data_IF_228116842577
#
_entry.id   IF_228116842577
#
_cell.length_a   1.000
_cell.length_b   1.000
_cell.length_c   1.000
_cell.angle_alpha   90.00
_cell.angle_beta   90.00
_cell.angle_gamma   90.00
#
_symmetry.space_group_name_H-M   'P 1'
#
loop_
_entity.id
_entity.type
_entity.pdbx_description
1 polymer ?
#
# COMPACT_ATOMS: atom_id res chain seq x y z
N UNK A 1 4.22 -43.93 88.72
CA UNK A 1 3.55 -42.34 88.04
C UNK A 1 4.28 -41.77 87.46
N UNK A 2 3.31 -42.10 86.10
CA UNK A 2 4.04 -41.29 84.84
C UNK A 2 3.17 -40.29 84.13
N UNK A 3 3.19 -38.95 83.91
CA UNK A 3 2.28 -37.80 83.37
C UNK A 3 2.33 -37.88 81.88
N UNK A 4 1.21 -37.98 81.30
CA UNK A 4 1.28 -38.01 80.13
C UNK A 4 1.27 -36.62 79.73
N UNK A 5 2.11 -35.85 78.79
CA UNK A 5 1.22 -34.14 78.52
C UNK A 5 1.59 -34.61 77.12
N UNK A 6 0.10 -34.37 76.47
CA UNK A 6 0.04 -34.26 75.01
C UNK A 6 -0.10 -32.85 74.64
N UNK A 7 1.15 -32.63 73.37
CA UNK A 7 1.34 -31.66 72.73
C UNK A 7 0.35 -31.50 71.62
N UNK A 8 -0.53 -30.75 71.91
CA UNK A 8 -1.42 -30.22 70.62
C UNK A 8 -0.57 -28.98 69.45
N UNK A 9 0.13 -29.60 68.10
CA UNK A 9 0.52 -28.95 67.57
C UNK A 9 -1.05 -28.46 66.77
N UNK A 10 -0.57 -26.68 66.65
CA UNK A 10 -1.68 -26.08 65.59
C UNK A 10 -0.70 -25.85 64.77
N UNK A 11 -1.17 -26.78 62.96
CA UNK A 11 -0.24 -26.33 61.91
C UNK A 11 -1.55 -25.60 60.88
N UNK A 12 -0.73 -23.95 61.14
CA UNK A 12 -0.91 -23.14 60.38
C UNK A 12 -0.68 -22.93 59.01
N UNK A 13 -1.98 -23.10 58.12
CA UNK A 13 -2.01 -22.82 56.91
C UNK A 13 -2.06 -21.66 56.11
N UNK A 14 -0.61 -21.55 55.86
CA UNK A 14 -0.71 -20.05 55.21
C UNK A 14 -0.59 -20.15 53.58
N UNK A 15 -2.22 -19.88 53.41
CA UNK A 15 -2.56 -20.19 51.99
C UNK A 15 -1.84 -18.82 51.65
N UNK A 16 -0.86 -19.31 50.32
CA UNK A 16 -0.18 -18.21 49.42
C UNK A 16 -1.28 -18.35 48.32
N UNK A 17 -2.28 -16.83 48.29
CA UNK A 17 -2.80 -16.63 46.86
C UNK A 17 -1.54 -16.08 46.01
N UNK A 18 -1.05 -16.76 45.08
CA UNK A 18 -0.28 -16.57 44.18
C UNK A 18 -1.02 -15.76 43.23
N UNK A 19 -1.11 -14.97 43.26
CA UNK A 19 -1.05 -13.64 41.91
C UNK A 19 -0.32 -14.42 40.32
N UNK A 20 -1.05 -15.00 40.04
CA UNK A 20 -0.93 -15.41 38.46
C UNK A 20 -1.06 -13.34 37.72
N UNK A 21 0.40 -13.21 37.86
CA UNK A 21 0.40 -12.45 36.77
C UNK A 21 0.48 -12.58 35.63
N UNK A 22 -1.02 -12.68 34.92
CA UNK A 22 -0.99 -13.09 33.52
C UNK A 22 0.05 -12.26 32.76
N UNK A 23 1.06 -13.13 32.21
CA UNK A 23 2.31 -12.65 31.37
C UNK A 23 1.31 -12.25 30.12
N UNK A 24 1.18 -10.92 29.58
CA UNK A 24 1.15 -9.98 28.72
C UNK A 24 1.98 -10.79 27.83
N UNK A 25 1.38 -11.53 26.43
CA UNK A 25 1.97 -11.65 25.63
C UNK A 25 2.78 -10.98 24.98
N UNK A 26 3.85 -10.47 24.50
CA UNK A 26 4.32 -9.98 23.60
C UNK A 26 3.45 -8.88 22.27
N UNK A 27 3.60 -8.09 22.31
CA UNK A 27 2.90 -7.62 21.22
C UNK A 27 3.67 -7.93 19.80
N UNK A 28 2.37 -8.47 18.71
CA UNK A 28 2.75 -8.93 17.25
C UNK A 28 3.80 -7.71 16.63
N UNK A 29 4.94 -8.22 16.36
CA UNK A 29 5.38 -7.25 15.32
C UNK A 29 4.77 -7.50 13.90
N UNK A 30 4.19 -6.50 13.25
CA UNK A 30 3.70 -6.71 12.23
C UNK A 30 4.45 -5.85 11.00
N UNK A 31 4.72 -6.71 10.08
CA UNK A 31 5.73 -6.54 8.91
C UNK A 31 4.95 -5.74 7.69
N UNK A 32 5.27 -4.08 7.88
CA UNK A 32 4.24 -4.04 6.39
C UNK A 32 5.20 -3.46 4.98
N UNK A 33 4.49 -3.81 3.79
CA UNK A 33 5.15 -3.61 3.11
C UNK A 33 5.09 -2.48 2.08
N UNK A 34 5.90 -1.27 1.84
CA UNK A 34 5.60 -0.29 1.11
C UNK A 34 6.66 0.55 0.19
N UNK A 35 6.06 1.18 -1.15
CA UNK A 35 6.72 1.72 -1.98
C UNK A 35 6.65 3.47 -2.15
N UNK A 36 6.35 4.11 -1.69
CA UNK A 36 6.45 5.50 -2.27
C UNK A 36 5.23 6.08 -1.07
N UNK A 37 5.78 7.62 -0.57
CA UNK A 37 4.76 8.24 0.23
C UNK A 37 4.54 9.76 -0.58
N UNK A 38 3.70 10.59 -0.23
CA UNK A 38 2.35 9.78 0.52
C UNK A 38 1.42 8.64 0.06
N UNK A 39 1.40 8.64 -1.61
CA UNK A 39 0.53 7.50 -1.69
C UNK A 39 0.23 6.09 -0.81
N UNK A 40 1.21 5.44 -0.15
CA UNK A 40 1.55 4.89 0.70
C UNK A 40 1.61 5.01 1.96
N UNK A 41 0.20 4.86 2.95
CA UNK A 41 0.38 5.53 4.40
C UNK A 41 1.61 4.64 5.40
N UNK A 42 1.95 3.52 5.18
CA UNK A 42 2.37 2.89 6.18
C UNK A 42 2.95 3.64 6.98
N UNK A 43 4.46 4.19 6.76
CA UNK A 43 5.28 4.91 6.85
C UNK A 43 5.01 6.28 8.03
N UNK A 44 3.91 6.37 7.85
CA UNK A 44 3.20 7.83 8.22
C UNK A 44 2.34 7.28 9.36
N UNK A 45 1.69 6.36 9.27
CA UNK A 45 1.11 6.05 10.23
C UNK A 45 2.13 5.11 11.47
N UNK A 46 3.38 4.55 11.38
CA UNK A 46 4.50 4.36 12.16
C UNK A 46 4.97 5.96 12.65
N UNK A 47 5.23 7.00 11.86
CA UNK A 47 5.55 8.29 12.40
C UNK A 47 4.25 8.91 13.17
N UNK A 48 3.40 9.06 12.89
CA UNK A 48 2.26 9.46 13.39
C UNK A 48 1.95 8.32 14.94
N UNK A 49 1.93 7.43 14.80
CA UNK A 49 2.07 6.59 16.20
C UNK A 49 3.11 7.03 16.94
N UNK A 50 4.14 7.43 16.88
CA UNK A 50 5.27 8.48 18.17
C UNK A 50 5.11 9.79 17.87
N UNK A 51 4.33 10.46 17.38
CA UNK A 51 4.00 11.70 17.85
C UNK A 51 2.36 12.07 18.20
N UNK A 52 1.70 11.53 17.87
CA UNK A 52 0.22 11.43 18.34
C UNK A 52 -0.34 10.16 19.31
N UNK A 53 0.17 9.52 20.11
CA UNK A 53 -0.01 8.10 20.18
C UNK A 53 -1.55 8.05 20.79
N UNK A 54 -2.08 9.12 20.78
CA UNK A 54 -3.92 9.06 21.19
C UNK A 54 -4.46 8.92 20.22
N UNK A 55 -4.24 8.66 19.22
CA UNK A 55 -5.03 8.63 17.63
C UNK A 55 -5.17 6.62 17.49
N UNK A 56 -4.15 6.08 18.47
CA UNK A 56 -4.09 4.59 18.44
C UNK A 56 -4.66 4.14 19.66
N UNK A 57 -5.38 2.97 19.54
CA UNK A 57 -5.92 2.43 20.74
C UNK A 57 -4.95 0.90 21.11
N UNK A 58 -4.11 0.67 19.89
CA UNK A 58 -4.10 -0.92 20.31
C UNK A 58 -2.56 -1.08 19.71
N UNK A 59 -1.88 0.19 18.84
CA UNK A 59 -0.77 -0.05 18.90
C UNK A 59 0.43 0.10 19.95
N UNK A 60 1.43 -0.57 20.23
CA UNK A 60 2.48 -1.05 21.75
C UNK A 60 1.21 -1.62 22.83
N UNK A 61 0.27 -2.55 21.75
CA UNK A 61 -0.21 -2.90 23.40
C UNK A 61 -0.54 -4.76 22.37
N UNK A 62 -1.62 -4.65 21.43
CA UNK A 62 -1.65 -5.82 20.77
C UNK A 62 -0.97 -6.28 19.38
N UNK A 63 0.05 -4.91 18.84
CA UNK A 63 0.96 -4.99 17.78
C UNK A 63 1.77 -3.96 17.97
N UNK A 64 2.88 -4.13 17.30
CA UNK A 64 4.04 -3.28 16.71
C UNK A 64 4.29 -3.09 15.20
N UNK A 65 4.58 -2.03 14.96
CA UNK A 65 4.46 -2.00 13.35
C UNK A 65 5.85 -1.90 13.04
N UNK A 66 6.35 -2.58 11.92
CA UNK A 66 7.77 -2.28 11.31
C UNK A 66 7.43 -2.30 9.80
N UNK A 67 7.65 -0.93 9.17
CA UNK A 67 7.61 -0.46 8.04
C UNK A 67 8.90 -0.94 7.06
N UNK A 68 8.57 -1.65 5.92
CA UNK A 68 9.62 -2.03 4.96
C UNK A 68 9.53 -1.39 3.16
N UNK A 69 10.58 -0.70 2.90
CA UNK A 69 10.66 0.12 1.31
C UNK A 69 10.84 -1.16 0.78
N UNK A 70 9.90 -1.17 -0.27
CA UNK A 70 10.41 -1.80 -2.03
C UNK A 70 10.56 -0.59 -2.69
N UNK A 71 10.95 -1.22 -3.77
CA UNK A 71 10.99 0.02 -5.56
C UNK A 71 9.74 0.03 -5.87
N UNK A 72 8.93 -1.50 -6.05
CA UNK A 72 7.72 -1.43 -6.58
C UNK A 72 7.30 -2.52 -5.63
N UNK A 73 5.80 -3.09 -6.16
CA UNK A 73 4.72 -3.86 -5.87
C UNK A 73 4.98 -5.32 -6.04
N UNK A 74 5.92 -5.70 -6.98
CA UNK A 74 6.24 -6.95 -7.56
C UNK A 74 6.88 -7.56 -6.70
N UNK A 75 7.88 -6.72 -6.09
CA UNK A 75 9.36 -7.46 -5.39
C UNK A 75 8.86 -8.48 -3.92
N UNK A 76 7.46 -7.55 -3.65
CA UNK A 76 6.86 -7.99 -2.10
C UNK A 76 6.28 -9.10 -2.06
N UNK A 77 6.05 -9.63 -3.23
CA UNK A 77 5.79 -11.49 -3.72
C UNK A 77 6.67 -12.41 -2.90
N UNK A 78 8.26 -12.40 -3.08
CA UNK A 78 9.43 -12.71 -3.03
C UNK A 78 9.28 -13.02 -1.08
N UNK A 79 9.08 -11.37 -0.29
CA UNK A 79 9.22 -11.35 0.93
C UNK A 79 8.29 -12.09 1.47
N UNK A 80 6.91 -11.92 1.08
CA UNK A 80 5.57 -13.07 1.69
C UNK A 80 5.76 -14.37 1.34
N UNK A 81 6.35 -14.67 0.05
CA UNK A 81 6.41 -16.14 0.36
C UNK A 81 7.28 -16.64 1.13
N UNK A 82 8.70 -16.02 1.49
CA UNK A 82 9.42 -16.30 2.49
C UNK A 82 9.19 -15.86 4.31
N UNK A 83 7.74 -15.37 4.00
CA UNK A 83 6.94 -14.84 5.31
C UNK A 83 8.33 -13.42 5.79
N UNK A 84 8.88 -12.58 4.99
CA UNK A 84 9.44 -11.55 5.84
C UNK A 84 8.44 -10.42 5.93
N UNK A 85 7.97 -10.42 5.08
CA UNK A 85 6.16 -9.61 4.72
C UNK A 85 5.04 -10.52 5.68
N UNK A 86 4.06 -9.58 6.84
CA UNK A 86 3.03 -10.03 6.99
C UNK A 86 1.79 -9.46 5.91
N UNK A 87 2.02 -7.87 5.80
CA UNK A 87 0.71 -7.58 4.96
C UNK A 87 1.96 -6.53 3.94
N UNK A 88 1.13 -7.11 2.54
CA UNK A 88 2.08 -6.42 1.56
C UNK A 88 0.80 -5.77 0.63
N UNK A 89 1.82 -4.02 -0.05
CA UNK A 89 1.11 -3.68 -1.02
C UNK A 89 0.90 -3.63 -2.33
N UNK A 90 -0.18 -4.40 -3.02
CA UNK A 90 0.18 -5.13 -4.11
C UNK A 90 -0.73 -4.19 -4.78
N UNK A 91 -0.12 -4.38 -5.96
CA UNK A 91 -0.97 -3.52 -7.56
C UNK A 91 -1.81 -4.89 -7.83
N UNK A 92 -2.96 -4.40 -8.77
CA UNK A 92 -3.65 -5.54 -9.32
C UNK A 92 -2.65 -6.61 -10.06
N UNK A 93 -1.99 -6.01 -10.98
CA UNK A 93 -1.16 -7.01 -11.49
C UNK A 93 0.14 -7.99 -10.76
N UNK A 94 0.12 -7.71 -9.39
CA UNK A 94 1.37 -7.44 -8.50
C UNK A 94 0.22 -8.98 -7.51
N UNK A 95 -0.54 -8.87 -7.26
CA UNK A 95 -1.41 -9.72 -6.89
C UNK A 95 -1.54 -10.94 -7.41
N UNK A 96 -2.49 -10.42 -9.05
CA UNK A 96 -2.45 -11.50 -9.61
C UNK A 96 -1.84 -12.46 -10.50
N UNK A 97 0.16 -11.97 -10.20
CA UNK A 97 0.94 -12.72 -10.39
C UNK A 97 1.15 -13.79 -9.18
N UNK A 98 0.88 -13.46 -7.57
CA UNK A 98 1.11 -13.58 -6.61
C UNK A 98 0.77 -15.45 -6.36
N UNK A 99 -0.41 -15.25 -6.81
CA UNK A 99 -1.74 -15.97 -6.96
C UNK A 99 -1.39 -17.04 -7.67
N UNK A 100 -1.05 -16.52 -9.08
CA UNK A 100 -0.90 -17.80 -10.30
C UNK A 100 0.20 -18.24 -10.64
N UNK A 101 1.57 -17.46 -10.02
CA UNK A 101 2.99 -17.72 -10.33
C UNK A 101 3.31 -18.11 -8.87
N UNK A 102 3.53 -17.32 -7.78
CA UNK A 102 3.75 -17.90 -7.23
C UNK A 102 3.21 -18.39 -6.04
N UNK A 103 1.69 -18.88 -6.03
CA UNK A 103 0.44 -19.59 -5.50
C UNK A 103 0.30 -19.52 -3.81
N UNK A 104 0.95 -18.33 -3.47
CA UNK A 104 -0.16 -17.88 -2.29
C UNK A 104 -0.98 -17.44 -2.17
N UNK A 105 -2.19 -17.88 -1.10
CA UNK A 105 -3.02 -17.37 -0.81
C UNK A 105 -3.48 -16.82 -0.26
N UNK A 106 -3.40 -15.41 -1.42
CA UNK A 106 -3.62 -14.62 -0.91
C UNK A 106 -5.56 -13.55 -0.93
N UNK A 107 -5.19 -12.46 0.31
CA UNK A 107 -6.75 -12.30 0.16
C UNK A 107 -6.44 -10.42 0.51
N UNK A 108 -7.23 -10.08 -0.37
CA UNK A 108 -7.33 -8.58 -0.24
C UNK A 108 -7.86 -8.04 0.68
N UNK A 109 -7.34 -7.08 1.66
CA UNK A 109 -8.13 -6.85 2.53
C UNK A 109 -8.38 -5.25 3.04
N UNK A 110 -7.52 -4.36 2.31
CA UNK A 110 -7.93 -3.09 2.88
C UNK A 110 -7.78 -2.39 1.51
N UNK A 111 -8.24 -0.88 1.36
CA UNK A 111 -7.44 -0.13 0.22
C UNK A 111 -6.54 0.49 0.73
N UNK A 112 -4.97 0.66 0.07
CA UNK A 112 -4.16 1.74 0.36
C UNK A 112 -4.20 2.33 -0.70
N UNK A 113 -4.49 2.86 -1.97
CA UNK A 113 -4.64 4.29 -2.87
C UNK A 113 -5.70 3.74 -4.41
N UNK A 114 -6.62 4.59 -4.66
CA UNK A 114 -7.38 4.81 -6.08
C UNK A 114 -6.66 5.76 -6.59
N UNK A 115 -5.97 5.10 -8.07
CA UNK A 115 -5.77 6.06 -9.34
C UNK A 115 -6.83 6.46 -10.47
N UNK A 116 -7.40 7.37 -10.32
CA UNK A 116 -8.01 8.40 -11.30
C UNK A 116 -9.32 8.34 -11.01
N UNK A 117 -9.47 8.26 -9.83
CA UNK A 117 -10.89 8.51 -9.00
C UNK A 117 -11.47 9.37 -9.00
N UNK A 118 -12.72 9.99 -9.44
CA UNK A 118 -13.29 11.12 -10.03
C UNK A 118 -12.91 12.36 -8.87
N UNK A 119 -12.48 13.60 -9.67
CA UNK A 119 -12.00 14.73 -9.04
C UNK A 119 -10.23 14.79 -7.96
N UNK A 120 -9.84 13.40 -7.95
CA UNK A 120 -8.74 12.94 -7.60
C UNK A 120 -7.63 12.84 -8.61
N UNK A 121 -6.51 13.56 -7.70
CA UNK A 121 -5.08 12.91 -9.01
C UNK A 121 -4.92 11.54 -9.84
N UNK A 122 -4.55 11.78 -11.01
CA UNK A 122 -4.33 10.49 -11.87
C UNK A 122 -2.99 10.76 -12.35
N UNK A 123 -2.24 9.34 -12.25
CA UNK A 123 -0.72 9.21 -13.02
C UNK A 123 -0.07 9.77 -14.27
N UNK A 124 0.02 10.72 -14.40
CA UNK A 124 0.73 11.31 -15.67
C UNK A 124 1.87 10.30 -16.17
N UNK A 125 1.74 10.37 -17.68
CA UNK A 125 3.03 9.45 -18.25
C UNK A 125 3.31 11.12 -19.08
N UNK A 126 4.63 11.25 -19.09
CA UNK A 126 5.30 12.61 -19.51
C UNK A 126 6.26 11.96 -19.92
N UNK A 127 6.67 12.90 -21.88
CA UNK A 127 7.66 13.00 -22.51
C UNK A 127 8.02 14.33 -22.81
N UNK A 128 9.42 14.33 -22.92
CA UNK A 128 9.74 16.09 -23.70
C UNK A 128 9.01 16.42 -24.73
N UNK A 129 8.82 17.81 -24.61
CA UNK A 129 8.01 18.79 -25.58
C UNK A 129 8.60 18.76 -26.96
N UNK A 130 9.97 18.84 -27.30
CA UNK A 130 10.60 18.92 -28.33
C UNK A 130 11.34 17.51 -28.88
N UNK A 131 10.60 16.27 -27.80
CA UNK A 131 11.42 14.72 -28.38
C UNK A 131 11.03 14.49 -29.30
N UNK A 132 11.69 13.25 -29.66
CA UNK A 132 11.27 12.68 -31.11
C UNK A 132 9.78 11.82 -30.69
N UNK A 133 9.30 11.87 -29.47
CA UNK A 133 7.90 11.51 -29.38
C UNK A 133 6.53 12.32 -29.61
N UNK A 134 5.75 12.02 -30.40
CA UNK A 134 4.38 13.36 -29.78
C UNK A 134 3.44 12.42 -29.62
N UNK A 135 3.59 11.23 -30.18
CA UNK A 135 2.02 10.37 -29.91
C UNK A 135 2.55 9.17 -29.16
N UNK A 136 1.47 7.93 -28.65
CA UNK A 136 1.67 6.70 -28.17
C UNK A 136 2.52 5.97 -28.88
N UNK A 137 1.98 6.00 -30.80
CA UNK A 137 2.47 4.90 -31.38
C UNK A 137 3.77 5.30 -31.62
N UNK A 138 4.34 6.75 -31.78
CA UNK A 138 6.13 6.82 -31.65
C UNK A 138 7.01 6.08 -30.31
N UNK A 139 6.30 5.69 -29.37
CA UNK A 139 6.64 4.94 -28.53
C UNK A 139 7.66 3.84 -28.77
N UNK A 140 6.75 3.23 -30.26
CA UNK A 140 7.61 1.76 -30.71
C UNK A 140 9.55 2.17 -30.58
N UNK A 141 9.99 0.88 -30.36
CA UNK A 141 11.97 1.16 -30.39
C UNK A 141 12.38 1.85 -29.45
N UNK A 142 11.48 2.75 -28.50
CA UNK A 142 11.85 3.71 -27.24
C UNK A 142 11.59 2.86 -26.08
N UNK A 143 12.58 3.75 -24.94
CA UNK A 143 13.07 3.65 -23.54
C UNK A 143 11.89 4.04 -22.75
N UNK A 144 10.89 3.33 -21.97
CA UNK A 144 10.55 3.63 -20.88
C UNK A 144 10.57 3.48 -19.92
N UNK A 145 10.27 4.17 -19.06
CA UNK A 145 10.56 3.96 -17.70
C UNK A 145 9.76 3.51 -16.83
N UNK A 146 9.64 2.44 -16.20
CA UNK A 146 8.86 1.96 -15.04
C UNK A 146 9.44 1.70 -13.83
N UNK A 147 9.00 1.99 -12.46
CA UNK A 147 9.55 1.31 -10.81
C UNK A 147 9.62 -0.26 -11.05
N UNK A 148 8.62 -1.05 -11.25
CA UNK A 148 8.92 -2.63 -11.76
C UNK A 148 7.90 -2.83 -12.32
N UNK A 149 8.38 -4.11 -13.13
CA UNK A 149 7.92 -4.64 -14.04
C UNK A 149 6.21 -5.15 -13.23
N UNK A 150 5.02 -5.44 -13.78
CA UNK A 150 4.20 -5.86 -12.68
C UNK A 150 3.80 -4.85 -12.08
N UNK A 151 3.78 -4.04 -11.78
CA UNK A 151 3.71 -2.75 -10.99
C UNK A 151 2.09 -2.22 -11.55
N UNK A 152 1.58 -1.58 -10.66
CA UNK A 152 0.10 -0.53 -11.72
C UNK A 152 0.88 0.20 -12.36
N UNK A 153 1.70 1.16 -12.36
CA UNK A 153 2.54 1.80 -13.23
C UNK A 153 2.89 1.19 -14.89
N UNK A 154 3.42 -0.18 -14.06
CA UNK A 154 4.16 -1.08 -15.54
C UNK A 154 2.58 -1.55 -16.37
N UNK A 155 1.59 -1.56 -15.07
CA UNK A 155 0.55 -2.63 -16.11
C UNK A 155 -0.52 -1.24 -16.64
N UNK A 156 -0.41 0.06 -15.91
CA UNK A 156 -1.08 1.17 -17.31
C UNK A 156 -0.36 1.31 -18.24
N UNK A 157 0.55 1.46 -18.28
CA UNK A 157 1.89 2.06 -19.33
C UNK A 157 1.38 0.99 -20.59
N UNK A 158 1.74 -0.82 -19.75
CA UNK A 158 1.28 -2.08 -20.89
C UNK A 158 0.05 -1.41 -21.40
N UNK A 159 -0.84 -1.18 -20.50
CA UNK A 159 -2.39 -1.20 -21.40
C UNK A 159 -2.64 -0.40 -22.14
N UNK A 160 -1.99 1.06 -22.08
CA UNK A 160 -1.77 1.86 -23.23
C UNK A 160 -1.12 1.36 -24.57
N UNK A 161 -0.30 1.12 -24.77
CA UNK A 161 0.63 0.62 -25.66
C UNK A 161 -0.08 -0.56 -26.07
N UNK A 162 -1.01 -1.71 -25.49
CA UNK A 162 -1.95 -2.27 -26.07
C UNK A 162 -3.28 -1.96 -27.04
N UNK A 163 -3.97 -0.80 -26.58
CA UNK A 163 -4.60 -0.41 -26.82
C UNK A 163 -4.31 0.27 -28.26
N UNK A 164 -3.04 0.62 -28.36
CA UNK A 164 -2.45 1.08 -30.27
C UNK A 164 -1.55 0.31 -30.32
N UNK A 165 -2.15 -1.24 -30.11
CA UNK A 165 -0.88 -2.37 -30.88
C UNK A 165 0.31 -2.26 -30.80
N UNK A 166 0.89 -2.12 -29.55
CA UNK A 166 2.19 -1.75 -29.40
C UNK A 166 2.24 -2.85 -28.31
N UNK A 167 3.15 -4.14 -28.54
CA UNK A 167 3.41 -5.15 -27.94
C UNK A 167 4.51 -4.78 -27.21
N UNK A 168 4.82 -5.80 -25.80
CA UNK A 168 6.36 -5.33 -25.05
C UNK A 168 7.90 -5.73 -25.31
N UNK A 169 7.93 -6.33 -26.59
CA UNK A 169 8.83 -6.37 -27.46
C UNK A 169 8.96 -5.62 -28.70
N UNK A 170 7.98 -4.39 -28.75
CA UNK A 170 8.48 -3.33 -29.82
C UNK A 170 9.16 -1.83 -28.42
N UNK A 171 9.22 -2.03 -27.46
CA UNK A 171 9.79 -1.07 -26.43
C UNK A 171 10.97 -1.96 -26.12
N UNK A 172 11.90 -0.69 -25.02
CA UNK A 172 12.72 -1.24 -23.70
C UNK A 172 11.98 -0.67 -22.77
N UNK A 173 11.87 -1.78 -21.50
CA UNK A 173 11.62 -1.13 -20.33
C UNK A 173 12.48 -0.78 -19.54
N UNK A 174 12.58 -0.11 -19.02
CA UNK A 174 13.96 0.14 -18.12
C UNK A 174 13.29 0.54 -16.36
N UNK A 175 13.96 0.00 -15.78
CA UNK A 175 13.46 -0.15 -14.47
C UNK A 175 14.15 0.63 -13.24
N UNK A 176 13.37 1.87 -12.69
CA UNK A 176 14.19 3.07 -11.49
C UNK A 176 13.32 3.28 -10.86
N UNK A 177 13.12 3.63 -9.85
CA UNK A 177 12.74 4.38 -8.90
C UNK A 177 12.00 5.61 -9.58
N UNK A 178 10.98 6.02 -8.77
CA UNK A 178 9.95 7.13 -9.06
C UNK A 178 11.10 8.81 -9.38
N UNK A 179 11.80 8.63 -8.43
CA UNK A 179 12.34 10.07 -8.05
C UNK A 179 13.59 9.94 -8.94
N UNK A 180 14.14 8.96 -9.81
CA UNK A 180 15.52 9.42 -10.55
C UNK A 180 14.65 9.49 -12.31
N UNK A 181 13.56 9.18 -12.63
CA UNK A 181 12.63 9.02 -13.79
C UNK A 181 12.77 10.54 -14.25
N UNK A 182 12.41 12.02 -14.00
CA UNK A 182 12.64 13.26 -14.26
C UNK A 182 14.24 13.63 -14.87
N UNK A 183 15.05 12.92 -14.11
CA UNK A 183 16.72 13.68 -14.53
C UNK A 183 17.48 12.25 -15.77
N UNK A 184 16.25 10.82 -15.79
CA UNK A 184 16.54 10.38 -16.90
C UNK A 184 16.26 10.62 -18.02
N UNK A 185 14.94 11.24 -17.87
CA UNK A 185 14.30 11.48 -19.24
C UNK A 185 15.01 13.18 -19.85
N UNK A 186 15.09 13.99 -18.80
CA UNK A 186 16.13 14.98 -19.31
C UNK A 186 17.46 14.81 -19.67
N UNK A 187 18.20 13.56 -19.59
CA UNK A 187 19.21 12.95 -19.78
C UNK A 187 18.96 12.00 -20.75
N UNK A 188 17.95 11.92 -21.48
CA UNK A 188 17.93 10.79 -22.31
C UNK A 188 18.30 9.44 -22.40
N UNK A 189 18.05 9.42 -21.28
CA UNK A 189 18.66 7.41 -21.21
C UNK A 189 16.92 6.56 -21.17
N UNK A 190 15.91 7.56 -20.49
CA UNK A 190 14.80 7.16 -21.54
C UNK A 190 13.63 7.86 -22.24
N UNK A 191 12.64 7.81 -22.88
CA UNK A 191 11.63 8.23 -23.77
C UNK A 191 10.16 8.84 -22.82
N UNK A 192 10.00 8.18 -22.23
CA UNK A 192 8.87 8.42 -21.25
C UNK A 192 8.88 8.32 -20.12
N UNK A 193 8.36 8.75 -19.39
CA UNK A 193 8.56 8.33 -17.61
C UNK A 193 6.76 8.47 -17.15
N UNK A 194 6.45 7.92 -16.11
CA UNK A 194 5.76 7.92 -15.02
C UNK A 194 6.03 9.33 -14.01
N UNK A 195 4.79 9.95 -13.52
CA UNK A 195 4.70 10.86 -12.64
C UNK A 195 4.16 11.01 -11.66
N UNK A 196 3.99 10.67 -10.77
CA UNK A 196 3.39 10.90 -9.53
C UNK A 196 2.99 12.20 -8.39
N UNK A 197 2.55 12.66 -7.62
CA UNK A 197 2.14 13.62 -7.15
C UNK A 197 3.27 14.32 -6.88
N UNK A 198 3.99 13.94 -5.69
CA UNK A 198 5.15 14.08 -5.71
C UNK A 198 6.38 14.72 -6.34
N UNK A 199 6.18 14.43 -7.46
CA UNK A 199 7.45 14.66 -8.57
C UNK A 199 6.77 15.79 -9.28
N UNK A 200 5.13 15.91 -9.48
CA UNK A 200 4.61 16.58 -10.76
C UNK A 200 5.09 18.22 -10.85
N UNK A 201 5.53 18.64 -9.37
CA UNK A 201 5.84 20.27 -9.16
C UNK A 201 7.61 20.40 -10.68
N UNK A 202 6.90 21.17 -11.23
CA UNK A 202 7.91 21.89 -12.21
C UNK A 202 8.15 20.88 -13.33
N UNK A 203 7.33 19.90 -13.67
CA UNK A 203 7.33 18.92 -14.58
C UNK A 203 5.55 19.21 -15.44
N UNK A 204 4.48 19.25 -14.52
CA UNK A 204 2.97 19.16 -14.73
C UNK A 204 3.31 20.51 -15.50
N UNK A 205 2.75 21.27 -16.50
CA UNK A 205 2.26 22.69 -16.71
C UNK A 205 3.84 23.41 -17.05
N UNK A 206 4.91 22.55 -17.22
CA UNK A 206 6.07 23.21 -17.74
C UNK A 206 6.29 22.86 -19.01
N UNK A 207 6.23 24.00 -20.17
CA UNK A 207 6.34 23.56 -21.73
C UNK A 207 7.31 23.03 -22.25
N UNK A 208 8.40 22.13 -21.21
CA UNK A 208 9.24 21.35 -21.84
C UNK A 208 9.13 19.97 -21.84
N UNK A 209 7.90 19.42 -20.82
CA UNK A 209 7.50 18.58 -20.95
C UNK A 209 5.63 18.23 -21.34
N UNK A 210 5.35 17.31 -22.17
CA UNK A 210 4.08 17.07 -22.66
C UNK A 210 3.45 15.64 -21.46
N UNK A 211 2.49 16.15 -21.62
CA UNK A 211 1.76 14.93 -20.97
C UNK A 211 0.99 14.27 -21.85
N UNK A 212 1.95 13.01 -22.76
CA UNK A 212 1.40 11.96 -23.44
C UNK A 212 0.19 11.22 -23.33
N UNK A 213 -0.45 10.83 -22.22
CA UNK A 213 -1.92 10.40 -21.52
C UNK A 213 -1.54 10.28 -20.22
N UNK A 214 -2.80 9.86 -19.78
CA UNK A 214 -2.72 9.92 -18.41
C UNK A 214 -3.30 8.41 -17.50
N UNK A 215 -3.47 7.83 -16.78
CA UNK A 215 -3.63 6.51 -16.04
C UNK A 215 -4.95 6.10 -16.11
N UNK A 216 -5.46 7.35 -15.98
CA UNK A 216 -7.21 7.35 -16.01
C UNK A 216 -7.90 6.54 -17.98
N UNK A 217 -6.61 7.75 -19.18
CA UNK A 217 -6.66 7.49 -20.00
C UNK A 217 -6.25 5.73 -20.51
N UNK A 218 -5.67 5.31 -20.02
CA UNK A 218 -4.96 3.83 -19.80
C UNK A 218 -5.95 2.68 -19.45
N UNK A 219 -6.38 2.91 -18.18
CA UNK A 219 -7.26 1.91 -17.19
C UNK A 219 -8.38 2.52 -17.20
N UNK A 220 -8.88 3.79 -16.86
CA UNK A 220 -9.91 3.96 -16.31
C UNK A 220 -9.51 4.29 -14.76
N UNK A 221 -10.43 4.45 -13.80
CA UNK A 221 -10.60 4.77 -12.36
C UNK A 221 -10.24 3.23 -12.23
N UNK A 222 -9.39 3.57 -11.65
CA UNK A 222 -9.05 1.87 -10.31
C UNK A 222 -8.48 1.75 -9.30
N UNK A 223 -8.31 0.10 -8.37
CA UNK A 223 -8.09 0.15 -7.05
C UNK A 223 -6.40 0.42 -7.66
N UNK A 224 -5.58 1.36 -7.39
CA UNK A 224 -4.26 0.85 -8.26
C UNK A 224 -3.56 0.13 -7.18
N UNK A 225 -3.67 0.18 -5.88
CA UNK A 225 -2.85 -0.32 -4.90
C UNK A 225 -3.35 -1.09 -3.73
N UNK A 226 -3.72 -2.19 -3.30
CA UNK A 226 -4.54 -2.96 -2.13
C UNK A 226 -3.43 -3.15 -0.85
N UNK A 227 -3.70 -3.48 0.26
CA UNK A 227 -3.48 -4.14 1.13
C UNK A 227 -4.01 -5.80 0.73
N UNK A 228 -2.80 -6.93 0.70
CA UNK A 228 -2.93 -8.24 0.59
C UNK A 228 -2.46 -9.04 1.80
N UNK A 229 -2.47 -9.86 2.20
CA UNK A 229 -2.12 -11.04 3.22
C UNK A 229 -2.46 -11.96 2.84
N UNK A 230 -1.81 -13.27 3.04
CA UNK A 230 -1.84 -14.70 3.18
C UNK A 230 -2.90 -15.24 4.02
N UNK A 231 -4.07 -15.99 3.49
CA UNK A 231 -4.98 -16.82 4.45
C UNK A 231 -4.80 -17.24 5.80
N UNK A 232 -3.77 -18.07 5.82
CA UNK A 232 -3.05 -18.44 6.95
C UNK A 232 -2.55 -17.20 8.06
N UNK A 233 -2.16 -16.03 7.41
CA UNK A 233 -1.24 -14.62 8.77
C UNK A 233 -2.56 -14.29 8.93
N UNK A 234 -3.88 -14.55 8.46
CA UNK A 234 -5.19 -13.74 8.90
C UNK A 234 -5.52 -14.73 10.17
N UNK A 235 -5.54 -15.78 9.61
CA UNK A 235 -5.82 -16.84 10.61
C UNK A 235 -5.35 -17.17 11.83
N UNK A 236 -4.03 -16.70 12.18
CA UNK A 236 -3.58 -16.95 12.96
C UNK A 236 -3.46 -16.44 14.33
N UNK A 237 -3.57 -15.11 13.86
CA UNK A 237 -3.96 -13.81 14.50
C UNK A 237 -5.20 -13.23 14.09
N UNK A 238 -6.39 -13.23 13.79
CA UNK A 238 -7.40 -12.20 13.46
C UNK A 238 -7.62 -11.10 14.52
N UNK A 239 -7.74 -11.53 15.98
CA UNK A 239 -8.35 -10.60 16.89
C UNK A 239 -6.93 -9.38 16.76
N UNK A 240 -5.76 -9.58 16.23
CA UNK A 240 -4.49 -8.95 16.43
C UNK A 240 -4.66 -7.32 15.02
N UNK A 241 -5.18 -8.67 13.78
CA UNK A 241 -5.52 -7.94 12.72
C UNK A 241 -6.67 -6.96 13.24
N UNK A 242 -7.74 -7.07 13.04
CA UNK A 242 -8.92 -6.46 13.74
C UNK A 242 -8.57 -5.21 14.49
N UNK A 243 -7.31 -5.19 15.50
CA UNK A 243 -6.91 -3.93 16.51
C UNK A 243 -5.94 -3.34 15.38
N UNK A 244 -5.44 -3.77 14.49
CA UNK A 244 -4.53 -2.80 13.42
C UNK A 244 -5.64 -2.65 12.51
N UNK A 245 -6.12 -2.73 11.84
CA UNK A 245 -7.21 -2.32 10.91
C UNK A 245 -8.39 -0.77 11.57
N UNK A 246 -8.42 -1.63 12.89
CA UNK A 246 -8.96 -0.39 13.58
C UNK A 246 -8.28 1.15 13.89
N UNK A 247 -6.70 0.66 14.04
CA UNK A 247 -6.16 1.91 14.61
C UNK A 247 -5.43 2.50 12.68
N UNK A 248 -5.30 1.51 11.79
CA UNK A 248 -5.28 1.90 10.22
C UNK A 248 -6.35 2.96 10.15
N UNK A 249 -7.91 2.33 10.23
CA UNK A 249 -8.60 3.33 9.67
C UNK A 249 -8.56 5.01 10.57
N UNK A 250 -8.43 4.88 11.91
CA UNK A 250 -8.37 6.09 12.18
C UNK A 250 -7.01 6.71 11.83
N UNK A 251 -5.85 6.41 11.86
CA UNK A 251 -4.71 6.96 10.86
C UNK A 251 -5.13 7.68 9.62
N UNK A 252 -6.17 6.64 9.03
CA UNK A 252 -6.23 7.15 7.62
C UNK A 252 -7.41 8.21 7.88
N UNK A 253 -8.38 8.41 8.41
CA UNK A 253 -9.37 9.09 8.87
C UNK A 253 -8.17 10.82 9.12
N UNK A 254 -7.36 10.58 10.19
CA UNK A 254 -6.96 11.56 11.11
C UNK A 254 -5.94 12.46 9.43
N UNK A 255 -5.24 12.00 8.43
CA UNK A 255 -4.06 12.30 8.02
C UNK A 255 -5.31 13.12 6.57
N UNK A 256 -6.66 12.30 6.21
CA UNK A 256 -7.77 13.48 5.67
C UNK A 256 -8.46 14.22 6.62
N UNK A 257 -8.11 14.40 7.79
CA UNK A 257 -9.11 15.89 8.77
C UNK A 257 -8.32 16.73 8.28
N UNK A 258 -8.80 17.96 7.73
CA UNK A 258 -8.22 19.36 7.59
C UNK A 258 -8.06 20.04 8.37
N UNK A 259 -8.45 19.53 9.80
CA UNK A 259 -7.58 19.96 11.23
C UNK A 259 -6.13 19.71 11.51
N UNK A 260 -6.38 18.65 11.07
CA UNK A 260 -5.04 18.15 11.15
C UNK A 260 -3.67 18.46 10.31
N UNK A 261 -4.41 19.00 9.11
CA UNK A 261 -3.69 19.03 8.00
C UNK A 261 -2.25 19.41 8.36
N UNK A 262 -1.37 20.65 8.97
CA UNK A 262 -0.11 21.22 8.91
C UNK A 262 0.19 19.73 10.07
N UNK A 263 0.26 19.32 11.14
CA UNK A 263 1.32 18.02 11.54
C UNK A 263 0.87 17.14 10.14
N UNK A 264 -0.15 16.79 9.73
CA UNK A 264 0.34 15.47 8.33
C UNK A 264 1.19 16.39 7.68
N UNK A 265 1.23 17.53 7.27
CA UNK A 265 2.34 17.59 6.20
C UNK A 265 3.77 17.69 6.99
N UNK A 266 4.24 17.96 8.59
CA UNK A 266 5.24 18.02 9.47
C UNK A 266 5.77 16.66 9.62
N UNK A 267 4.67 15.56 9.72
CA UNK A 267 4.88 14.07 9.39
C UNK A 267 5.52 13.57 8.39
N UNK A 268 4.70 13.97 7.02
CA UNK A 268 5.29 13.98 5.79
C UNK A 268 6.30 14.46 5.55
N UNK A 269 6.53 15.50 5.49
CA UNK A 269 8.36 15.91 5.69
C UNK A 269 8.95 15.29 5.96
N UNK A 270 9.00 15.12 7.26
CA UNK A 270 10.02 14.19 7.89
C UNK A 270 10.46 12.68 7.45
N UNK A 271 9.25 12.06 7.48
CA UNK A 271 9.20 10.54 6.37
C UNK A 271 10.00 11.16 5.10
N UNK A 272 9.31 11.71 4.28
CA UNK A 272 9.49 11.80 2.89
C UNK A 272 11.15 12.22 2.68
N UNK A 273 11.30 13.56 3.83
CA UNK A 273 12.71 14.24 3.64
C UNK A 273 12.46 15.29 2.29
N UNK A 274 11.40 15.90 2.18
CA UNK A 274 10.83 16.25 0.75
C UNK A 274 10.33 17.96 1.81
N UNK A 275 10.65 19.07 1.07
CA UNK A 275 10.37 19.89 1.84
C UNK A 275 8.43 20.76 1.46
N UNK A 276 8.12 21.15 2.56
CA UNK A 276 6.76 20.71 2.89
C UNK A 276 5.87 21.88 1.53
N UNK A 277 6.57 22.51 0.71
CA UNK A 277 5.59 23.40 -0.24
C UNK A 277 6.00 22.63 -1.42
N UNK A 278 6.55 21.55 -1.45
CA UNK A 278 6.19 19.94 -2.08
C UNK A 278 5.12 19.24 -1.96
N UNK A 279 4.71 19.01 -0.81
CA UNK A 279 4.09 18.35 -0.26
C UNK A 279 2.50 18.96 -0.26
N UNK A 280 2.11 20.02 -0.47
CA UNK A 280 0.91 21.01 -0.49
C UNK A 280 -0.06 19.62 -1.14
N UNK A 281 0.00 19.02 -1.91
CA UNK A 281 -0.89 18.04 -2.63
C UNK A 281 -1.03 17.11 -1.64
N UNK A 282 -0.74 16.98 -1.03
CA UNK A 282 -0.63 15.21 -0.11
C UNK A 282 -1.94 15.27 0.62
N UNK A 283 -2.47 14.85 0.85
CA UNK A 283 -4.00 14.27 1.36
C UNK A 283 -5.21 14.90 0.80
N UNK A 284 -5.31 15.94 -0.27
CA UNK A 284 -6.16 16.34 -1.06
C UNK A 284 -6.73 16.05 -2.26
N UNK A 285 -7.13 16.68 -3.19
CA UNK A 285 -8.04 16.47 -4.86
C UNK A 285 -6.74 15.97 -5.23
N UNK A 286 -5.67 16.78 -5.30
CA UNK A 286 -3.98 17.12 -5.86
C UNK A 286 -3.84 15.65 -5.48
N UNK A 287 -3.87 14.58 -4.71
CA UNK A 287 -3.41 13.57 -4.46
C UNK A 287 -3.95 12.67 -5.04
N UNK A 288 -3.95 11.15 -5.20
CA UNK A 288 -4.90 9.84 -5.03
C UNK A 288 -5.72 10.13 -4.24
N UNK A 289 -6.79 9.33 -4.41
CA UNK A 289 -7.79 9.08 -3.70
C UNK A 289 -7.38 8.01 -2.49
N UNK A 290 -7.54 8.30 -1.49
CA UNK A 290 -7.46 7.29 0.18
C UNK A 290 -9.34 7.03 0.76
N UNK A 291 -9.80 5.66 0.80
CA UNK A 291 -10.92 5.32 1.21
C UNK A 291 -10.22 5.68 3.00
N UNK A 292 -11.42 6.57 3.49
CA UNK A 292 -11.72 7.08 5.00
C UNK A 292 -11.91 6.04 6.03
N UNK A 293 -12.45 4.42 4.86
CA UNK A 293 -12.67 3.47 6.11
C UNK A 293 -12.38 2.42 5.55
N UNK A 294 -11.22 2.69 4.74
CA UNK A 294 -9.96 1.53 4.09
C UNK A 294 -10.67 0.36 3.18
N UNK A 295 -11.56 0.63 2.65
CA UNK A 295 -12.28 -0.18 2.20
C UNK A 295 -12.20 0.01 0.54
N UNK A 296 -11.61 -0.98 -0.31
CA UNK A 296 -10.82 -0.87 -1.92
C UNK A 296 -12.50 -1.00 -2.82
N UNK A 297 -12.23 -0.32 -3.77
CA UNK A 297 -12.97 -0.46 -4.88
C UNK A 297 -12.95 -1.94 -5.86
N UNK A 298 -13.04 -2.93 -5.22
CA UNK A 298 -13.64 -4.16 -5.67
C UNK A 298 -13.55 -4.39 -7.38
N UNK A 299 -14.34 -3.72 -7.62
CA UNK A 299 -15.28 -3.95 -8.97
C UNK A 299 -14.23 -3.49 -10.19
N UNK A 300 -13.29 -2.88 -9.73
CA UNK A 300 -12.26 -2.05 -10.47
C UNK A 300 -11.48 -3.18 -10.53
N UNK A 301 -10.88 -3.55 -9.44
CA UNK A 301 -9.98 -4.98 -9.33
C UNK A 301 -9.77 -6.37 -10.54
N UNK A 302 -11.42 -6.33 -10.46
CA UNK A 302 -11.40 -7.60 -11.02
C UNK A 302 -11.37 -6.86 -13.02
N UNK A 303 -12.31 -5.87 -13.00
CA UNK A 303 -12.29 -5.32 -14.73
C UNK A 303 -11.13 -5.17 -14.94
N UNK A 304 -10.24 -5.09 -13.99
CA UNK A 304 -8.57 -4.33 -14.62
C UNK A 304 -7.84 -5.68 -14.82
N UNK A 305 -7.80 -6.73 -13.91
CA UNK A 305 -7.39 -7.80 -14.44
C UNK A 305 -7.63 -8.43 -15.63
N UNK A 306 -9.23 -8.51 -15.56
CA UNK A 306 -10.27 -9.08 -17.26
C UNK A 306 -9.53 -8.23 -18.66
N UNK A 307 -9.20 -7.14 -17.83
CA UNK A 307 -9.09 -6.02 -19.19
C UNK A 307 -7.15 -6.43 -19.82
N UNK A 308 -6.92 -6.81 -19.02
CA UNK A 308 -5.42 -7.01 -18.47
C UNK A 308 -4.89 -8.27 -19.24
N UNK A 309 -5.56 -9.02 -19.11
CA UNK A 309 -5.57 -10.62 -20.19
C UNK A 309 -6.36 -10.72 -21.21
N UNK A 310 -7.08 -10.00 -21.19
CA UNK A 310 -7.77 -9.39 -22.96
C UNK A 310 -6.64 -8.77 -24.07
N UNK A 311 -5.82 -7.92 -23.19
CA UNK A 311 -4.69 -7.45 -23.65
C UNK A 311 -3.45 -8.13 -24.07
N UNK A 312 -3.36 -9.22 -23.39
CA UNK A 312 -1.77 -9.60 -22.92
C UNK A 312 -1.03 -9.14 -22.08
N UNK A 313 -1.70 -8.45 -21.41
CA UNK A 313 -0.48 -7.48 -19.98
C UNK A 313 -0.46 -8.27 -18.96
N UNK A 314 -1.26 -9.25 -18.86
CA UNK A 314 -1.18 -10.74 -17.98
C UNK A 314 -1.12 -12.18 -18.45
N UNK A 315 -0.64 -12.46 -18.04
CA UNK A 315 -0.29 -14.02 -18.77
C UNK A 315 -1.64 -15.04 -18.63
N UNK A 316 -2.30 -14.97 -17.45
CA UNK A 316 -3.81 -15.74 -16.59
C UNK A 316 -4.30 -14.83 -16.41
N UNK A 317 -5.59 -15.22 -16.61
CA UNK A 317 -7.01 -14.79 -15.85
C UNK A 317 -7.05 -15.52 -14.68
N UNK A 318 -7.44 -14.76 -13.54
CA UNK A 318 -7.36 -14.99 -11.90
C UNK A 318 -8.84 -14.39 -11.49
N UNK A 319 -10.10 -15.57 -10.90
CA UNK A 319 -10.65 -14.04 -10.39
C UNK A 319 -10.86 -13.92 -8.64
N UNK A 320 -10.59 -12.70 -8.77
CA UNK A 320 -10.55 -11.94 -7.44
C UNK A 320 -11.32 -12.06 -6.94
N UNK A 321 -12.23 -11.00 -7.39
CA UNK A 321 -13.67 -11.14 -6.30
C UNK A 321 -14.89 -12.23 -7.10
N UNK A 322 -15.10 -13.21 -5.86
CA UNK A 322 -15.00 -12.78 -4.52
C UNK A 322 -13.77 -13.56 -3.86
N UNK A 323 -13.26 -14.51 -4.55
CA UNK A 323 -12.15 -15.95 -4.07
C UNK A 323 -11.28 -15.46 -3.43
N UNK A 324 -10.33 -14.20 -3.73
CA UNK A 324 -9.47 -13.95 -2.94
C UNK A 324 -9.73 -12.70 -2.54
N UNK A 325 -10.86 -12.13 -1.28
CA UNK A 325 -10.86 -11.33 -0.76
C UNK A 325 -11.42 -11.44 0.55
N UNK A 326 -11.02 -10.94 1.79
CA UNK A 326 -11.53 -10.79 3.18
C UNK A 326 -11.57 -9.45 3.60
N UNK A 327 -13.13 -8.58 3.80
CA UNK A 327 -12.84 -7.51 3.76
C UNK A 327 -13.60 -7.23 5.47
N UNK A 328 -13.40 -8.95 6.20
CA UNK A 328 -14.36 -8.80 7.56
C UNK A 328 -13.61 -7.86 8.31
N UNK A 329 -12.04 -8.32 8.26
CA UNK A 329 -11.49 -7.12 9.20
C UNK A 329 -11.39 -5.63 9.45
N UNK A 330 -11.78 -5.17 8.16
CA UNK A 330 -11.73 -3.85 8.05
C UNK A 330 -13.26 -3.50 8.62
N UNK A 331 -14.09 -4.09 8.47
CA UNK A 331 -15.73 -4.21 8.37
C UNK A 331 -15.97 -4.05 10.22
N UNK A 332 -15.03 -4.96 10.87
CA UNK A 332 -15.01 -5.22 12.28
C UNK A 332 -14.89 -3.95 13.02
N UNK A 333 -13.09 -3.83 12.37
CA UNK A 333 -12.64 -2.97 12.60
C UNK A 333 -13.47 -1.40 12.87
N UNK A 334 -14.07 -0.84 11.81
CA UNK A 334 -15.11 -0.02 11.40
C UNK A 334 -16.19 -0.24 12.74
N UNK A 335 -17.15 -1.08 12.55
CA UNK A 335 -17.47 -1.12 13.41
C UNK A 335 -17.81 -0.78 14.91
N UNK A 336 -16.64 -1.32 15.36
CA UNK A 336 -15.85 -0.83 16.56
C UNK A 336 -15.24 0.47 16.81
N UNK A 337 -15.47 1.66 15.58
CA UNK A 337 -14.87 2.68 15.77
C UNK A 337 -16.19 3.21 15.86
N UNK A 338 -16.97 2.82 14.93
CA UNK A 338 -18.51 3.39 15.00
C UNK A 338 -19.61 3.12 15.63
N UNK A 339 -19.26 2.31 16.95
CA UNK A 339 -19.87 1.84 18.02
C UNK A 339 -21.05 1.18 17.99
N UNK A 340 -21.05 0.15 16.58
CA UNK A 340 -22.12 -0.27 16.45
C UNK A 340 -21.91 -2.09 16.55
#
# INVERSE_FOLDING_TARGET
>A
MRRNQWAVAVVLAVGAIGLATLARADPLTIRVGWVVTPGHLAPLIEALGKREPGVFKHLGKSYTLQTVRFQGTTPMIQAQAINELDIAAFSTAALALAITNAKLDERVVADVVADGHPGYFTENFVILADGPVKTVEDLRGKRLATNAIGSAHDLAMRTMLRKHGIKDSDVTTVETNFANMPAMLEGGKVDMIGVLPQFSKGIIGNAKYKVLFTGRDAVGPIQAVMWAMKADVIAANRPVWVDFFEDHIRAVRWFLDEKNRAAALDITADVTKLPKDKLAFAFTKEDFYHSPDARPELDTVQREIDRAVELGALPKAVRIVPDHVDLSLVEEAKKRIDGK
#
